data_IF_133181704884
#
_entry.id   IF_133181704884
#
_cell.length_a   1.000
_cell.length_b   1.000
_cell.length_c   1.000
_cell.angle_alpha   90.00
_cell.angle_beta   90.00
_cell.angle_gamma   90.00
#
_symmetry.space_group_name_H-M   'P 1'
#
loop_
_entity.id
_entity.type
_entity.pdbx_description
1 polymer ?
#
# COMPACT_ATOMS: atom_id res chain seq x y z
N UNK A 1 26.53 51.42 -66.37
CA UNK A 1 25.62 50.57 -67.65
C UNK A 1 25.22 49.60 -66.86
N UNK A 2 23.56 49.53 -67.13
CA UNK A 2 22.36 48.77 -67.13
C UNK A 2 22.88 46.73 -66.42
N UNK A 3 21.61 46.49 -65.91
CA UNK A 3 21.26 44.95 -65.75
C UNK A 3 21.07 44.61 -64.59
N UNK A 4 20.75 43.81 -63.52
CA UNK A 4 19.16 43.54 -63.69
C UNK A 4 19.58 42.12 -63.41
N UNK A 5 18.69 41.44 -62.15
CA UNK A 5 17.30 41.53 -62.19
C UNK A 5 17.10 41.07 -60.71
N UNK A 6 15.72 41.40 -60.36
CA UNK A 6 15.33 41.21 -58.90
C UNK A 6 14.45 39.90 -58.87
N UNK A 7 14.98 38.96 -57.86
CA UNK A 7 14.27 37.86 -57.03
C UNK A 7 13.39 38.19 -56.39
N UNK A 8 12.04 37.95 -56.75
CA UNK A 8 10.71 38.36 -55.83
C UNK A 8 10.70 36.94 -54.80
N UNK A 9 10.26 37.24 -53.54
CA UNK A 9 9.39 36.49 -52.75
C UNK A 9 9.37 35.18 -52.81
N UNK A 10 9.68 34.39 -51.56
CA UNK A 10 8.96 33.44 -51.07
C UNK A 10 9.23 33.33 -49.50
N UNK A 11 7.67 33.26 -49.13
CA UNK A 11 6.87 33.71 -47.95
C UNK A 11 7.49 33.24 -46.62
N UNK A 12 7.70 33.90 -45.70
CA UNK A 12 7.91 33.73 -44.33
C UNK A 12 6.26 33.01 -43.89
N UNK A 13 6.21 31.25 -43.57
CA UNK A 13 5.32 30.84 -42.94
C UNK A 13 5.87 30.36 -41.98
N UNK A 14 6.12 31.00 -40.81
CA UNK A 14 6.10 30.60 -38.95
C UNK A 14 4.45 30.30 -38.80
N UNK A 15 4.55 28.85 -38.93
CA UNK A 15 3.12 28.22 -38.07
C UNK A 15 3.86 27.99 -36.51
N UNK A 16 3.48 29.38 -35.90
CA UNK A 16 3.43 28.79 -34.37
C UNK A 16 2.42 27.68 -34.34
N UNK A 17 2.37 26.47 -34.28
CA UNK A 17 2.07 25.90 -33.25
C UNK A 17 1.64 26.05 -32.11
N UNK A 18 0.59 27.06 -31.16
CA UNK A 18 0.28 27.29 -30.28
C UNK A 18 0.01 26.08 -29.43
N UNK A 19 1.04 25.14 -28.98
CA UNK A 19 0.59 24.47 -27.71
C UNK A 19 -0.49 25.07 -26.57
N UNK A 20 -1.35 24.90 -27.15
CA UNK A 20 -2.53 24.56 -26.24
C UNK A 20 -2.26 23.90 -24.62
N UNK A 21 -1.72 24.15 -23.63
CA UNK A 21 -1.83 23.60 -22.80
C UNK A 21 -2.94 23.96 -21.97
N UNK A 22 -4.24 22.96 -22.45
CA UNK A 22 -5.76 23.13 -21.36
C UNK A 22 -4.64 22.72 -19.79
N UNK A 23 -5.42 23.67 -19.03
CA UNK A 23 -5.35 23.28 -17.43
C UNK A 23 -5.79 22.11 -17.08
N UNK A 24 -4.59 20.79 -16.54
CA UNK A 24 -4.98 19.73 -16.31
C UNK A 24 -5.82 20.12 -15.21
N UNK A 25 -7.52 19.47 -15.01
CA UNK A 25 -8.19 19.52 -13.87
C UNK A 25 -7.46 18.76 -12.59
N UNK A 26 -6.81 19.65 -11.93
CA UNK A 26 -5.93 19.30 -10.85
C UNK A 26 -6.63 19.06 -9.69
N UNK A 27 -8.06 19.61 -9.59
CA UNK A 27 -9.05 19.18 -8.71
C UNK A 27 -9.85 18.07 -8.87
N UNK A 28 -10.26 17.51 -9.84
CA UNK A 28 -10.84 16.03 -9.93
C UNK A 28 -9.71 14.92 -9.35
N UNK A 29 -8.66 14.73 -10.10
CA UNK A 29 -7.18 13.40 -9.66
C UNK A 29 -7.01 13.80 -8.25
N UNK A 30 -6.83 14.68 -7.58
CA UNK A 30 -6.62 14.75 -6.39
C UNK A 30 -7.89 14.37 -5.62
N UNK A 31 -8.88 14.08 -5.52
CA UNK A 31 -10.12 14.03 -5.19
C UNK A 31 -10.68 12.30 -5.10
N UNK A 32 -10.24 11.73 -6.67
CA UNK A 32 -10.51 10.68 -6.78
C UNK A 32 -9.46 9.54 -5.84
N UNK A 33 -8.16 10.22 -5.80
CA UNK A 33 -7.41 8.80 -4.77
C UNK A 33 -7.56 8.99 -3.76
N UNK A 34 -7.93 10.24 -2.98
CA UNK A 34 -8.35 9.48 -1.26
C UNK A 34 -9.06 8.22 -1.39
N UNK A 35 -10.03 8.39 -2.10
CA UNK A 35 -11.25 7.50 -2.63
C UNK A 35 -10.63 6.20 -2.35
N UNK A 36 -9.64 5.74 -3.44
CA UNK A 36 -9.41 4.84 -3.97
C UNK A 36 -8.46 4.08 -2.70
N UNK A 37 -7.67 4.99 -1.98
CA UNK A 37 -6.82 4.68 -0.87
C UNK A 37 -8.31 4.06 0.32
N UNK A 38 -8.69 4.95 0.30
CA UNK A 38 -10.12 4.40 1.41
C UNK A 38 -10.83 3.36 1.06
N UNK A 39 -11.32 2.91 -0.24
CA UNK A 39 -11.95 1.61 -0.69
C UNK A 39 -10.74 0.75 -0.87
N UNK A 40 -9.21 0.69 -0.74
CA UNK A 40 -8.49 -0.46 -0.74
C UNK A 40 -8.22 -1.02 0.58
N UNK A 41 -8.13 0.13 1.92
CA UNK A 41 -8.16 -0.37 3.29
C UNK A 41 -9.43 -1.02 3.26
N UNK A 42 -10.62 -0.11 3.85
CA UNK A 42 -11.99 -1.01 3.54
C UNK A 42 -11.73 -2.49 3.28
N UNK A 43 -11.54 -2.69 1.91
CA UNK A 43 -11.50 -4.23 1.00
C UNK A 43 -10.52 -5.19 2.22
N UNK A 44 -9.19 -4.77 2.39
CA UNK A 44 -7.95 -5.61 3.14
C UNK A 44 -8.68 -5.82 4.79
N UNK A 45 -9.24 -4.77 5.46
CA UNK A 45 -9.75 -5.19 6.45
C UNK A 45 -10.99 -6.02 6.47
N UNK A 46 -11.62 -5.84 5.67
CA UNK A 46 -13.16 -6.91 5.02
C UNK A 46 -12.54 -8.30 5.17
N UNK A 47 -11.23 -8.50 4.22
CA UNK A 47 -10.75 -9.71 4.04
C UNK A 47 -10.03 -10.55 5.16
N UNK A 48 -9.20 -9.16 5.61
CA UNK A 48 -8.54 -9.70 7.22
C UNK A 48 -9.17 -10.25 8.23
N UNK A 49 -10.29 -9.90 8.73
CA UNK A 49 -11.06 -9.97 9.47
C UNK A 49 -11.88 -11.84 8.64
N UNK A 50 -12.30 -11.55 7.89
CA UNK A 50 -12.59 -12.92 7.29
C UNK A 50 -11.55 -14.61 7.79
N UNK A 51 -10.39 -13.65 6.92
CA UNK A 51 -9.71 -14.40 7.00
C UNK A 51 -9.44 -15.07 8.49
N UNK A 52 -9.29 -13.91 9.32
CA UNK A 52 -8.94 -14.55 10.97
C UNK A 52 -10.30 -14.98 12.25
N UNK A 53 -11.12 -15.19 11.26
CA UNK A 53 -12.70 -16.09 11.40
C UNK A 53 -12.07 -17.41 10.78
N UNK A 54 -12.08 -17.41 9.72
CA UNK A 54 -11.26 -18.62 9.29
C UNK A 54 -10.19 -19.20 9.97
N UNK A 55 -8.91 -18.57 10.49
CA UNK A 55 -8.13 -19.02 11.07
C UNK A 55 -8.84 -19.55 12.17
N UNK A 56 -9.21 -18.86 12.64
CA UNK A 56 -9.79 -19.52 14.59
C UNK A 56 -10.76 -20.53 13.94
N UNK A 57 -11.35 -20.89 13.16
CA UNK A 57 -11.92 -22.23 12.35
C UNK A 57 -10.94 -23.21 11.97
N UNK A 58 -9.53 -23.17 11.65
CA UNK A 58 -9.37 -24.21 11.19
C UNK A 58 -9.16 -24.31 9.68
N UNK A 59 -10.14 -23.19 8.82
CA UNK A 59 -10.33 -23.78 7.82
C UNK A 59 -8.80 -22.91 6.77
N UNK A 60 -7.91 -22.01 7.12
CA UNK A 60 -7.26 -21.26 6.37
C UNK A 60 -5.17 -21.61 7.19
N UNK A 61 -4.51 -21.45 6.61
CA UNK A 61 -3.43 -21.60 7.27
C UNK A 61 -2.80 -20.01 8.31
N UNK A 62 -1.99 -20.41 9.22
CA UNK A 62 -1.45 -18.88 9.77
C UNK A 62 -1.30 -17.83 8.38
N UNK A 63 0.00 -18.43 7.56
CA UNK A 63 0.29 -17.44 6.39
C UNK A 63 -0.46 -16.54 5.94
N UNK A 64 -2.02 -17.18 5.72
CA UNK A 64 -2.87 -16.14 5.06
C UNK A 64 -3.41 -14.55 5.99
N UNK A 65 -3.41 -15.69 7.28
CA UNK A 65 -3.96 -14.57 8.57
C UNK A 65 -2.15 -13.59 8.48
N UNK A 66 -0.97 -13.49 8.14
CA UNK A 66 -0.13 -13.02 8.10
C UNK A 66 -0.12 -11.84 6.76
N UNK A 67 -0.34 -12.24 5.53
CA UNK A 67 -0.07 -11.63 4.46
C UNK A 67 -1.11 -10.73 4.87
N UNK A 68 -2.93 -11.04 5.49
CA UNK A 68 -3.53 -10.02 4.69
C UNK A 68 -3.69 -8.94 6.48
N UNK A 69 -2.93 -9.66 7.04
CA UNK A 69 -2.59 -8.31 8.07
C UNK A 69 -1.46 -7.26 7.63
N UNK A 70 -0.64 -7.84 7.09
CA UNK A 70 0.30 -6.89 6.00
C UNK A 70 0.13 -6.29 5.03
N UNK A 71 -0.85 -6.44 4.11
CA UNK A 71 -1.73 -5.80 3.15
C UNK A 71 -2.62 -4.43 4.01
N UNK A 72 -3.44 -5.03 4.67
CA UNK A 72 -4.00 -3.86 5.57
C UNK A 72 -2.74 -3.12 6.31
N UNK A 73 -2.37 -3.61 7.14
CA UNK A 73 -0.92 -2.59 7.47
C UNK A 73 -0.58 -1.07 6.71
N UNK A 74 -0.20 -1.96 4.65
CA UNK A 74 0.07 -1.00 3.61
C UNK A 74 -0.66 -0.14 3.30
N UNK A 75 -2.19 -1.14 2.91
CA UNK A 75 -3.46 0.18 2.77
C UNK A 75 -3.46 1.29 3.67
N UNK A 76 -3.40 0.59 5.23
CA UNK A 76 -3.76 1.94 6.24
C UNK A 76 -2.82 3.19 5.95
N UNK A 77 -1.03 2.77 5.83
CA UNK A 77 -0.30 3.72 5.27
C UNK A 77 -0.70 4.55 4.55
N UNK A 78 -1.43 3.88 3.12
CA UNK A 78 -1.88 5.04 2.56
C UNK A 78 -3.34 5.90 2.14
N UNK A 79 -3.51 5.80 3.58
CA UNK A 79 -4.80 6.75 4.19
C UNK A 79 -4.21 8.23 4.40
N UNK A 80 -2.82 8.40 4.71
CA UNK A 80 -2.17 9.30 5.37
C UNK A 80 -0.54 8.87 5.63
N UNK A 81 0.11 10.31 4.72
CA UNK A 81 1.61 10.70 4.98
C UNK A 81 1.90 10.95 6.46
N UNK A 82 1.18 11.36 7.22
CA UNK A 82 1.42 11.47 8.42
C UNK A 82 2.63 10.55 9.39
N UNK A 83 3.36 10.75 10.29
CA UNK A 83 4.67 9.79 10.74
C UNK A 83 3.62 9.26 11.58
N UNK A 84 2.74 9.44 12.25
CA UNK A 84 2.00 9.10 13.64
C UNK A 84 1.01 8.54 12.86
N UNK A 85 0.37 8.48 12.06
CA UNK A 85 -0.83 7.13 11.45
C UNK A 85 -0.11 6.19 10.63
N UNK A 86 1.50 6.69 10.21
CA UNK A 86 2.34 5.32 9.91
C UNK A 86 2.77 4.43 10.87
N UNK A 87 2.89 4.99 12.21
CA UNK A 87 3.67 4.11 13.32
C UNK A 87 2.47 3.13 13.59
N UNK A 88 1.17 4.25 13.97
CA UNK A 88 0.05 3.25 14.36
C UNK A 88 -0.79 2.09 13.36
N UNK A 89 -0.25 2.28 11.83
CA UNK A 89 -0.32 0.57 11.20
C UNK A 89 0.57 -0.27 11.28
N UNK A 90 1.54 0.25 12.16
CA UNK A 90 2.68 -0.64 12.25
C UNK A 90 2.40 -1.40 13.96
N UNK A 91 1.85 -0.80 15.03
CA UNK A 91 1.49 -1.14 15.70
C UNK A 91 0.05 -2.07 16.02
N UNK A 92 -0.65 -1.57 15.55
CA UNK A 92 -1.92 -2.23 14.76
C UNK A 92 -1.37 -3.95 14.13
N UNK A 93 -0.60 -3.81 13.15
CA UNK A 93 -0.27 -4.96 12.41
C UNK A 93 0.76 -5.64 13.75
N UNK A 94 1.30 -5.59 14.54
CA UNK A 94 2.45 -6.28 15.68
C UNK A 94 1.81 -6.59 16.64
N UNK A 95 0.20 -6.16 17.11
CA UNK A 95 -0.62 -6.76 17.72
C UNK A 95 -1.33 -7.99 17.09
N UNK A 96 -1.67 -7.48 15.86
CA UNK A 96 -2.31 -8.92 15.26
C UNK A 96 -1.31 -10.07 15.07
N UNK A 97 0.12 -9.87 15.25
CA UNK A 97 0.88 -10.88 14.96
C UNK A 97 1.33 -11.48 16.10
N UNK A 98 1.39 -10.38 17.73
CA UNK A 98 1.34 -11.34 18.65
C UNK A 98 0.05 -11.81 18.90
N UNK A 99 -1.28 -11.48 18.49
CA UNK A 99 -2.61 -12.38 18.64
C UNK A 99 -2.23 -13.79 18.13
N UNK A 100 -1.79 -13.59 16.62
CA UNK A 100 -1.93 -14.92 15.76
C UNK A 100 -0.73 -16.09 16.42
N UNK A 101 0.52 -15.26 16.84
CA UNK A 101 1.50 -16.11 17.56
C UNK A 101 1.16 -17.13 19.49
N UNK A 102 0.26 -16.31 19.94
CA UNK A 102 -0.56 -16.54 21.38
C UNK A 102 -1.12 -17.60 21.16
N UNK A 103 -2.01 -17.62 19.45
CA UNK A 103 -2.87 -18.49 19.43
C UNK A 103 -2.14 -19.92 18.74
N UNK A 104 -1.13 -19.44 17.91
CA UNK A 104 -0.66 -20.71 17.47
C UNK A 104 0.25 -21.68 18.92
N UNK A 105 0.91 -20.89 19.34
CA UNK A 105 1.47 -21.71 20.76
C UNK A 105 0.39 -22.30 21.23
N UNK A 106 -0.70 -21.60 21.55
CA UNK A 106 -1.97 -22.15 22.06
C UNK A 106 -2.32 -23.92 21.72
N UNK A 107 -2.41 -23.77 20.35
CA UNK A 107 -2.52 -24.47 19.74
C UNK A 107 -1.83 -26.16 19.61
N UNK A 108 -0.84 -25.59 19.43
CA UNK A 108 0.44 -26.24 19.40
C UNK A 108 0.48 -27.22 20.74
N UNK A 109 0.13 -26.55 22.13
CA UNK A 109 0.74 -26.80 22.80
C UNK A 109 -0.97 -27.91 23.84
N UNK A 110 -2.03 -27.92 23.00
CA UNK A 110 -3.10 -29.11 23.17
C UNK A 110 -2.96 -30.29 22.41
N UNK A 111 -1.37 -30.27 21.28
CA UNK A 111 -1.14 -31.63 20.12
C UNK A 111 -1.58 -31.06 19.17
N UNK A 112 -2.25 -29.97 18.46
CA UNK A 112 -2.63 -29.55 17.16
C UNK A 112 -1.57 -28.19 16.36
N UNK A 113 -1.68 -28.37 15.64
CA UNK A 113 -1.29 -27.10 14.58
C UNK A 113 0.33 -27.84 13.93
N UNK A 114 1.02 -27.60 13.27
CA UNK A 114 2.37 -27.46 12.53
C UNK A 114 3.22 -27.04 13.73
N UNK A 115 4.61 -28.04 13.90
CA UNK A 115 5.31 -26.88 15.00
C UNK A 115 6.09 -26.12 13.91
N UNK A 116 6.16 -25.97 12.45
CA UNK A 116 6.87 -24.57 11.66
C UNK A 116 5.40 -23.49 11.65
N UNK A 117 4.40 -23.53 12.50
CA UNK A 117 3.75 -22.64 12.35
C UNK A 117 3.88 -21.44 13.86
N UNK A 118 5.04 -22.18 14.52
CA UNK A 118 4.97 -21.87 15.83
C UNK A 118 6.14 -20.13 15.25
N UNK A 119 7.81 -21.17 14.92
CA UNK A 119 8.33 -20.35 14.34
C UNK A 119 8.15 -19.58 13.12
N UNK A 120 7.39 -19.82 11.98
CA UNK A 120 6.60 -19.12 11.67
C UNK A 120 5.90 -17.06 12.18
N UNK A 121 5.62 -17.77 12.89
CA UNK A 121 4.61 -17.07 14.04
C UNK A 121 5.60 -16.03 14.59
N UNK A 122 6.46 -16.57 15.07
CA UNK A 122 7.47 -15.48 15.74
C UNK A 122 8.01 -14.93 14.50
N UNK A 123 8.76 -15.67 13.92
CA UNK A 123 9.66 -14.83 12.57
C UNK A 123 8.33 -13.14 11.98
N UNK A 124 7.23 -13.72 12.00
CA UNK A 124 6.31 -12.18 11.72
C UNK A 124 5.84 -11.12 12.82
N UNK A 125 6.07 -11.83 14.03
CA UNK A 125 6.59 -11.13 15.17
C UNK A 125 7.16 -10.11 15.56
N UNK A 126 8.55 -10.59 14.82
CA UNK A 126 9.78 -9.89 14.66
C UNK A 126 10.17 -9.06 13.99
N UNK A 127 9.15 -9.63 12.89
CA UNK A 127 9.47 -8.48 11.62
C UNK A 127 8.37 -7.18 11.83
N UNK A 128 7.51 -8.06 12.24
CA UNK A 128 6.66 -6.48 13.12
C UNK A 128 7.18 -5.75 13.81
N UNK A 129 7.73 -6.04 14.72
CA UNK A 129 8.38 -5.03 15.98
C UNK A 129 9.70 -4.36 15.15
N UNK A 130 10.54 -5.14 14.21
CA UNK A 130 11.57 -4.50 13.37
C UNK A 130 10.97 -3.41 12.47
N UNK A 131 9.81 -3.64 11.79
CA UNK A 131 9.13 -2.32 11.10
C UNK A 131 8.87 -1.17 12.00
N UNK A 132 8.12 -1.65 13.20
CA UNK A 132 7.53 -0.34 14.06
C UNK A 132 8.88 0.32 14.72
N UNK A 133 9.92 -0.67 15.04
CA UNK A 133 11.27 0.13 15.04
C UNK A 133 11.86 1.14 14.61
N UNK A 134 12.02 0.75 13.18
CA UNK A 134 12.14 1.74 12.47
C UNK A 134 11.31 3.34 11.76
N UNK A 135 10.11 2.88 11.75
CA UNK A 135 9.12 3.97 11.56
C UNK A 135 9.34 4.93 12.76
N UNK A 136 9.83 3.87 14.18
CA UNK A 136 10.03 5.69 15.79
C UNK A 136 10.90 5.96 15.47
N UNK A 137 12.00 5.35 14.58
CA UNK A 137 13.40 5.96 14.72
C UNK A 137 13.61 7.01 13.47
N UNK A 138 12.63 7.39 12.48
CA UNK A 138 12.64 7.78 11.64
C UNK A 138 11.96 9.61 12.20
#
# INVERSE_FOLDING_TARGET
MISGKKLQLLCWGLLLAGASVAPVPQGQEARKQPRLAEARYNAALQQFDLIWQYYQQSRVESFDVYVWSRLLMDASKGLSDRPDKRIAAYEEHLDRMKKLETLIKKVRRLGFGRSSDVGASEYYRIEAECWLAEAKSQ
#
